data_IF_418663528208
#
_entry.id   IF_418663528208
#
_cell.length_a   1.000
_cell.length_b   1.000
_cell.length_c   1.000
_cell.angle_alpha   90.00
_cell.angle_beta   90.00
_cell.angle_gamma   90.00
#
_symmetry.space_group_name_H-M   'P 1'
#
loop_
_entity.id
_entity.type
_entity.pdbx_description
1 polymer ?
#
# COMPACT_ATOMS: atom_id res chain seq x y z
N UNK A 1 -4.84 11.62 -22.66
CA UNK A 1 -3.97 10.50 -23.31
C UNK A 1 -2.75 10.96 -23.73
N UNK A 2 -2.58 12.69 -23.79
CA UNK A 2 -1.50 13.09 -24.46
C UNK A 2 -0.84 13.12 -23.06
N UNK A 3 -0.97 13.74 -22.06
CA UNK A 3 -0.33 13.64 -20.82
C UNK A 3 0.44 12.60 -20.01
N UNK A 4 -0.33 11.35 -20.57
CA UNK A 4 -0.28 10.35 -19.75
C UNK A 4 1.09 9.50 -20.25
N UNK A 5 1.30 9.71 -21.52
CA UNK A 5 2.31 9.25 -22.22
C UNK A 5 3.70 9.88 -21.79
N UNK A 6 3.21 11.11 -21.89
CA UNK A 6 4.58 12.11 -21.61
C UNK A 6 5.34 11.61 -20.27
N UNK A 7 4.42 11.48 -19.22
CA UNK A 7 4.96 11.03 -17.89
C UNK A 7 5.26 9.56 -17.78
N UNK A 8 4.89 8.97 -18.46
CA UNK A 8 5.82 7.25 -18.86
C UNK A 8 6.80 7.14 -19.65
N UNK A 9 7.15 8.40 -20.76
CA UNK A 9 8.24 8.55 -21.13
C UNK A 9 9.13 8.85 -20.24
N UNK A 10 8.70 9.91 -19.59
CA UNK A 10 9.65 10.35 -18.77
C UNK A 10 10.25 9.56 -17.26
N UNK A 11 8.91 8.71 -16.96
CA UNK A 11 9.69 7.79 -16.28
C UNK A 11 10.68 6.53 -16.41
N UNK A 12 10.53 6.05 -17.84
CA UNK A 12 11.38 5.05 -18.40
C UNK A 12 12.87 5.97 -18.81
N UNK A 13 12.64 7.31 -19.20
CA UNK A 13 13.94 7.78 -19.49
C UNK A 13 14.90 7.51 -17.89
N UNK A 14 14.21 8.30 -17.12
CA UNK A 14 15.07 7.95 -15.44
C UNK A 14 15.59 6.81 -15.03
N UNK A 15 14.73 5.59 -15.35
CA UNK A 15 14.91 4.77 -15.68
C UNK A 15 16.09 3.76 -16.81
N UNK A 16 16.18 4.59 -17.76
CA UNK A 16 17.67 4.16 -18.60
C UNK A 16 18.44 5.31 -18.62
N UNK A 17 18.21 6.25 -17.98
CA UNK A 17 19.42 7.47 -17.97
C UNK A 17 20.39 6.73 -16.59
N UNK A 18 20.10 5.56 -15.94
CA UNK A 18 20.44 5.20 -14.30
C UNK A 18 21.56 3.87 -14.82
N UNK A 19 21.94 3.95 -15.68
CA UNK A 19 22.40 2.18 -16.05
C UNK A 19 24.10 2.74 -16.25
N UNK A 20 24.51 4.29 -15.82
CA UNK A 20 26.21 4.31 -16.16
C UNK A 20 26.38 4.25 -14.72
N UNK A 21 26.06 4.25 -13.91
CA UNK A 21 26.91 4.12 -12.63
C UNK A 21 26.50 3.19 -11.73
N UNK A 22 26.41 1.53 -11.98
CA UNK A 22 26.51 0.26 -10.96
C UNK A 22 28.25 0.47 -10.76
N UNK A 23 28.42 0.98 -9.99
CA UNK A 23 29.20 0.30 -8.63
C UNK A 23 28.92 -1.39 -8.65
N UNK A 24 30.04 -2.25 -9.05
CA UNK A 24 29.90 -3.81 -9.04
C UNK A 24 29.22 -3.86 -7.77
N UNK A 25 28.05 -3.72 -7.44
CA UNK A 25 27.29 -4.91 -5.53
C UNK A 25 27.53 -6.38 -6.03
N UNK A 26 28.14 -6.89 -5.43
CA UNK A 26 28.13 -8.36 -5.46
C UNK A 26 26.66 -8.54 -5.68
N UNK A 27 26.55 -9.72 -6.27
CA UNK A 27 25.14 -10.01 -7.13
C UNK A 27 24.29 -10.94 -6.40
N UNK A 28 23.50 -9.94 -5.59
CA UNK A 28 22.70 -10.95 -4.03
C UNK A 28 21.53 -11.35 -4.60
N UNK A 29 21.08 -11.97 -5.22
CA UNK A 29 19.64 -12.41 -5.76
C UNK A 29 19.04 -13.05 -4.97
N UNK A 30 17.99 -12.89 -4.26
CA UNK A 30 17.15 -13.40 -3.27
C UNK A 30 15.59 -13.39 -3.52
N UNK A 31 15.61 -14.56 -2.85
CA UNK A 31 13.86 -15.42 -2.87
C UNK A 31 13.42 -15.04 -1.23
N UNK A 32 12.25 -14.43 -1.30
CA UNK A 32 11.68 -14.01 0.27
C UNK A 32 10.49 -14.64 0.06
N UNK A 33 10.07 -15.54 1.23
CA UNK A 33 8.65 -16.33 1.64
C UNK A 33 8.37 -15.54 2.88
N UNK A 34 7.45 -15.09 3.24
CA UNK A 34 7.31 -14.82 4.48
C UNK A 34 5.64 -14.90 4.92
N UNK A 35 4.93 -14.67 5.74
CA UNK A 35 3.55 -14.81 5.96
C UNK A 35 3.43 -14.29 7.87
N UNK A 36 2.76 -12.77 7.41
CA UNK A 36 2.52 -12.02 8.90
C UNK A 36 1.05 -12.72 9.15
N UNK A 37 0.88 -12.92 10.45
CA UNK A 37 -0.44 -13.27 11.35
C UNK A 37 -0.43 -12.10 12.14
N UNK A 38 -1.61 -11.71 11.79
CA UNK A 38 -2.38 -10.19 12.08
C UNK A 38 -3.56 -10.19 13.05
N UNK A 39 -3.99 -9.72 14.33
CA UNK A 39 -5.26 -9.56 14.84
C UNK A 39 -6.26 -9.15 14.00
N UNK A 40 -5.57 -8.47 12.93
CA UNK A 40 -6.52 -7.53 12.19
C UNK A 40 -6.15 -6.40 11.14
N UNK A 41 -6.48 -6.97 9.88
CA UNK A 41 -5.46 -5.87 8.83
C UNK A 41 -6.31 -4.38 8.87
N UNK A 42 -5.35 -3.61 9.55
CA UNK A 42 -5.41 -2.61 9.04
C UNK A 42 -4.71 -1.56 8.03
N UNK A 43 -5.00 -1.36 7.31
CA UNK A 43 -4.32 -0.83 5.85
C UNK A 43 -4.67 1.03 5.80
N UNK A 44 -3.89 1.60 6.04
CA UNK A 44 -4.30 3.28 6.11
C UNK A 44 -4.73 3.78 6.86
N UNK A 45 -5.41 3.40 7.90
CA UNK A 45 -6.31 3.37 8.84
C UNK A 45 -7.87 2.96 8.39
N UNK A 46 -7.84 1.97 7.46
CA UNK A 46 -9.25 1.43 7.09
C UNK A 46 -8.78 0.22 7.66
N UNK A 47 -10.28 -0.62 8.01
CA UNK A 47 -10.51 -1.79 8.90
C UNK A 47 -11.23 -3.05 7.56
N UNK A 48 -9.89 -3.89 7.12
CA UNK A 48 -10.59 -4.77 6.23
C UNK A 48 -10.83 -6.48 6.93
N UNK A 49 -12.13 -7.07 6.05
CA UNK A 49 -12.17 -8.37 6.64
C UNK A 49 -12.75 -8.11 8.43
N UNK A 50 -12.52 -7.24 9.29
CA UNK A 50 -13.04 -7.68 10.25
C UNK A 50 -12.59 -8.43 11.60
N UNK A 51 -11.73 -9.20 10.79
CA UNK A 51 -11.18 -10.39 11.73
C UNK A 51 -9.56 -10.67 11.56
N UNK A 52 -8.79 -11.49 12.30
CA UNK A 52 -7.46 -12.05 12.19
C UNK A 52 -6.98 -12.16 10.93
N UNK A 53 -6.16 -12.27 10.44
CA UNK A 53 -5.34 -12.15 8.77
C UNK A 53 -4.32 -13.15 9.03
N UNK A 54 -4.00 -13.71 7.91
CA UNK A 54 -2.75 -14.49 7.39
C UNK A 54 -2.13 -13.59 6.11
N UNK A 55 -0.99 -12.78 5.87
CA UNK A 55 -0.60 -12.02 4.92
C UNK A 55 0.65 -12.73 4.49
N UNK A 56 0.72 -13.23 3.23
CA UNK A 56 1.66 -14.02 2.87
C UNK A 56 2.33 -12.96 1.89
N UNK A 57 3.32 -12.85 1.72
CA UNK A 57 4.18 -12.33 0.66
C UNK A 57 5.58 -13.20 0.13
N UNK A 58 4.94 -13.16 -1.45
CA UNK A 58 6.31 -14.08 -1.92
C UNK A 58 7.37 -12.82 -2.85
N UNK A 59 8.59 -12.75 -3.17
CA UNK A 59 9.11 -11.47 -3.33
C UNK A 59 10.66 -12.61 -3.84
N UNK A 60 11.00 -11.63 -5.08
CA UNK A 60 12.31 -11.81 -5.86
C UNK A 60 12.50 -10.58 -5.81
N UNK A 61 14.66 -10.37 -5.22
CA UNK A 61 15.16 -9.13 -4.93
C UNK A 61 16.51 -9.02 -5.55
N UNK A 62 16.85 -8.32 -6.74
CA UNK A 62 17.85 -8.13 -7.34
C UNK A 62 17.94 -6.75 -7.26
N UNK A 63 19.56 -6.61 -6.89
CA UNK A 63 19.90 -4.79 -6.41
C UNK A 63 18.82 -3.93 -6.04
N UNK A 64 18.38 -3.34 -6.48
CA UNK A 64 17.65 -2.44 -5.71
C UNK A 64 16.01 -2.56 -7.08
N UNK A 65 15.83 -3.39 -7.42
CA UNK A 65 15.25 -4.22 -7.80
C UNK A 65 13.87 -5.27 -7.07
N UNK A 66 12.62 -5.26 -6.69
CA UNK A 66 12.09 -6.15 -6.11
C UNK A 66 10.56 -6.37 -7.14
N UNK A 67 10.44 -7.65 -7.29
CA UNK A 67 8.93 -8.13 -7.74
C UNK A 67 8.46 -9.00 -6.83
N UNK A 68 7.07 -8.97 -6.52
CA UNK A 68 6.72 -10.01 -5.98
C UNK A 68 5.03 -9.58 -6.23
N UNK A 69 4.79 -10.64 -4.77
CA UNK A 69 2.73 -10.46 -4.59
C UNK A 69 2.66 -10.55 -2.97
N UNK A 70 1.78 -10.11 -2.50
CA UNK A 70 1.27 -10.01 -1.23
C UNK A 70 0.15 -10.32 -1.43
N UNK A 71 -0.74 -11.02 -0.22
CA UNK A 71 -1.73 -11.21 0.20
C UNK A 71 -2.43 -11.18 1.22
N UNK A 72 -4.05 -10.82 1.31
CA UNK A 72 -4.53 -10.73 2.96
C UNK A 72 -5.68 -11.72 2.68
N UNK A 73 -5.81 -12.71 3.79
CA UNK A 73 -7.23 -13.21 4.19
C UNK A 73 -7.76 -13.54 5.15
N UNK A 74 -8.66 -13.01 5.36
CA UNK A 74 -9.29 -12.98 6.73
C UNK A 74 -9.73 -14.30 7.31
N UNK A 75 -9.83 -14.28 8.31
CA UNK A 75 -10.00 -15.76 8.85
C UNK A 75 -11.66 -16.17 8.87
N UNK A 76 -12.61 -14.89 8.63
CA UNK A 76 -13.95 -14.71 8.91
C UNK A 76 -14.29 -15.37 7.39
N UNK A 77 -13.11 -15.64 6.58
CA UNK A 77 -13.12 -15.52 4.88
C UNK A 77 -14.52 -14.72 3.92
N UNK A 78 -14.69 -13.29 4.84
CA UNK A 78 -14.90 -12.26 3.95
C UNK A 78 -14.08 -11.33 3.50
N UNK A 79 -13.43 -11.37 3.35
CA UNK A 79 -11.97 -10.92 2.72
C UNK A 79 -11.26 -11.57 2.29
N UNK A 80 -10.46 -11.21 0.85
CA UNK A 80 -9.13 -11.45 0.57
C UNK A 80 -8.62 -10.76 -0.38
N UNK A 81 -7.17 -10.25 -0.42
CA UNK A 81 -6.54 -9.47 -1.63
C UNK A 81 -5.52 -10.42 -1.76
N UNK A 82 -5.01 -10.14 -3.71
CA UNK A 82 -3.78 -10.20 -3.89
C UNK A 82 -3.09 -9.18 -4.78
N UNK A 83 -2.12 -8.30 -4.44
CA UNK A 83 -1.46 -7.44 -4.75
C UNK A 83 -0.05 -7.76 -5.36
N UNK A 84 -0.02 -8.16 -6.61
CA UNK A 84 1.05 -7.99 -7.52
C UNK A 84 1.81 -6.55 -6.99
N UNK A 85 3.25 -6.49 -7.45
CA UNK A 85 3.82 -5.41 -6.92
C UNK A 85 5.34 -5.89 -7.99
N UNK A 86 5.77 -4.10 -8.47
CA UNK A 86 7.35 -4.35 -8.74
C UNK A 86 7.64 -2.78 -7.93
N UNK A 87 8.98 -2.82 -7.47
CA UNK A 87 9.40 -1.40 -6.77
C UNK A 87 11.17 -1.49 -7.28
N UNK A 88 11.21 -0.33 -7.03
CA UNK A 88 13.01 0.08 -7.47
C UNK A 88 13.31 0.97 -6.47
N UNK A 89 14.25 0.64 -5.19
CA UNK A 89 14.98 1.40 -4.01
C UNK A 89 16.25 1.61 -5.07
N UNK A 90 16.67 2.98 -4.22
CA UNK A 90 17.91 3.88 -4.71
C UNK A 90 17.94 5.28 -4.12
N UNK A 91 19.62 4.66 -2.96
CA UNK A 91 19.60 6.10 -2.25
C UNK A 91 18.57 6.40 -1.22
N UNK A 92 17.53 5.42 -0.85
CA UNK A 92 16.47 5.62 0.14
C UNK A 92 15.31 6.32 -0.38
N UNK A 93 15.02 6.32 -1.86
CA UNK A 93 13.96 5.99 -2.70
C UNK A 93 13.27 5.18 -2.75
N UNK A 94 12.30 4.59 -2.64
CA UNK A 94 11.98 3.43 -3.38
C UNK A 94 10.48 3.93 -4.50
N UNK A 95 10.45 4.00 -5.47
CA UNK A 95 9.24 3.74 -6.43
C UNK A 95 9.03 2.67 -6.73
N UNK A 96 7.24 2.54 -6.09
CA UNK A 96 6.68 1.21 -6.18
C UNK A 96 5.11 1.22 -7.44
N UNK A 97 5.00 0.24 -8.24
CA UNK A 97 3.92 -0.28 -8.56
C UNK A 97 3.21 -1.33 -8.05
N UNK A 98 1.50 -1.29 -7.18
CA UNK A 98 1.21 -1.97 -7.26
C UNK A 98 -0.48 -2.20 -7.46
N UNK A 99 -0.75 -3.56 -8.51
CA UNK A 99 -1.92 -4.14 -8.45
C UNK A 99 -2.87 -4.36 -7.03
N UNK A 100 -3.85 -3.78 -6.73
CA UNK A 100 -4.41 -4.03 -5.39
C UNK A 100 -5.66 -5.05 -6.11
N UNK A 101 -5.77 -6.18 -5.90
CA UNK A 101 -7.10 -6.68 -6.25
C UNK A 101 -7.69 -7.46 -4.95
N UNK A 102 -8.17 -6.58 -5.14
CA UNK A 102 -9.62 -6.88 -3.72
C UNK A 102 -11.25 -7.53 -3.97
N UNK A 103 -11.26 -8.77 -3.48
CA UNK A 103 -12.45 -9.53 -3.68
C UNK A 103 -13.46 -9.42 -2.37
N UNK A 104 -14.27 -8.39 -2.47
CA UNK A 104 -15.48 -8.94 -1.65
C UNK A 104 -16.37 -9.68 -2.29
N UNK A 105 -16.55 -10.59 -1.40
CA UNK A 105 -17.33 -12.23 -1.57
C UNK A 105 -19.13 -11.53 -1.73
N UNK A 106 -18.74 -10.35 -0.89
CA UNK A 106 -20.51 -10.27 0.13
C UNK A 106 -21.71 -9.76 -1.25
N UNK A 107 -21.45 -9.38 -2.72
CA UNK A 107 -22.43 -8.75 -3.90
C UNK A 107 -22.53 -9.49 -4.98
N UNK A 108 -21.56 -9.60 -6.12
CA UNK A 108 -21.39 -10.74 -7.14
C UNK A 108 -20.38 -11.38 -7.03
N UNK A 109 -20.60 -13.00 -7.52
CA UNK A 109 -19.76 -13.89 -7.77
C UNK A 109 -19.27 -13.51 -9.36
N UNK A 110 -19.60 -12.69 -10.00
CA UNK A 110 -19.26 -12.46 -11.57
C UNK A 110 -18.37 -11.56 -11.73
N UNK A 111 -18.39 -10.49 -10.07
CA UNK A 111 -16.88 -9.41 -10.42
C UNK A 111 -15.88 -9.73 -9.83
N UNK A 112 -15.62 -10.90 -9.50
CA UNK A 112 -14.40 -11.52 -8.63
C UNK A 112 -13.65 -12.15 -9.89
N UNK A 113 -13.55 -11.84 -11.15
CA UNK A 113 -12.46 -11.89 -12.00
C UNK A 113 -11.16 -11.67 -11.93
N UNK A 114 -10.57 -12.10 -12.01
CA UNK A 114 -8.73 -11.38 -11.58
C UNK A 114 -8.01 -11.06 -12.77
N UNK A 115 -8.92 -11.14 -14.16
CA UNK A 115 -8.54 -11.18 -15.54
C UNK A 115 -9.52 -10.10 -15.96
N UNK A 116 -10.38 -9.24 -15.38
CA UNK A 116 -11.34 -8.36 -16.20
C UNK A 116 -10.57 -6.81 -15.73
N UNK A 117 -10.03 -6.73 -16.54
CA UNK A 117 -9.33 -5.38 -16.20
C UNK A 117 -9.99 -3.97 -16.66
N UNK A 118 -11.87 -3.71 -17.27
CA UNK A 118 -12.24 -2.86 -17.21
C UNK A 118 -12.45 -1.56 -16.22
N UNK A 119 -12.40 -0.58 -16.63
CA UNK A 119 -12.06 0.33 -15.57
C UNK A 119 -13.25 0.61 -14.71
N UNK A 120 -14.37 0.36 -15.13
CA UNK A 120 -15.61 0.93 -13.97
C UNK A 120 -16.19 -0.93 -13.39
N UNK A 121 -15.63 -1.74 -13.83
CA UNK A 121 -16.24 -2.98 -13.35
C UNK A 121 -15.47 -3.81 -12.90
N UNK A 122 -13.78 -3.69 -12.81
CA UNK A 122 -12.50 -4.33 -12.24
C UNK A 122 -13.01 -4.31 -10.50
N UNK A 123 -12.08 -4.81 -9.68
CA UNK A 123 -11.88 -4.99 -8.57
C UNK A 123 -10.36 -4.96 -8.78
N UNK A 124 -9.53 -4.21 -9.62
CA UNK A 124 -8.10 -3.76 -9.78
C UNK A 124 -8.59 -2.78 -9.37
N UNK A 125 -7.06 -2.20 -8.78
CA UNK A 125 -6.75 -0.62 -8.42
C UNK A 125 -5.31 -0.65 -8.29
N UNK A 126 -4.82 0.14 -9.48
CA UNK A 126 -3.25 0.44 -9.69
C UNK A 126 -3.32 1.65 -9.01
N UNK A 127 -2.03 1.39 -8.13
CA UNK A 127 -0.85 2.75 -7.43
C UNK A 127 0.50 2.80 -8.35
N UNK A 128 0.89 3.98 -7.89
CA UNK A 128 2.01 4.19 -8.18
C UNK A 128 2.42 5.28 -6.71
N UNK A 129 3.17 4.51 -6.05
CA UNK A 129 3.91 5.31 -4.71
C UNK A 129 5.56 5.29 -5.21
N UNK A 130 5.70 6.98 -4.63
CA UNK A 130 7.35 7.16 -4.12
C UNK A 130 7.45 7.35 -2.68
N UNK A 131 8.18 6.22 -2.29
CA UNK A 131 8.63 6.76 -0.58
C UNK A 131 9.95 7.29 -0.59
N UNK A 132 10.27 8.07 -0.02
CA UNK A 132 11.88 8.88 1.38
C UNK A 132 11.94 7.63 2.15
N UNK A 133 12.75 7.22 2.78
CA UNK A 133 13.57 7.11 4.42
C UNK A 133 14.70 7.58 4.76
N UNK A 134 14.58 8.56 5.51
CA UNK A 134 15.96 9.01 5.85
C UNK A 134 17.44 8.20 6.41
N UNK A 135 18.02 8.60 6.37
CA UNK A 135 19.40 7.76 6.82
C UNK A 135 19.08 7.91 8.83
N UNK A 136 19.59 6.51 9.15
CA UNK A 136 19.64 6.34 10.69
C UNK A 136 19.80 7.68 11.06
N UNK A 137 20.36 8.93 10.67
CA UNK A 137 20.94 9.89 11.65
C UNK A 137 19.43 10.50 11.94
N UNK A 138 19.15 11.17 10.63
CA UNK A 138 17.77 11.29 10.49
C UNK A 138 16.43 10.52 10.03
N UNK A 139 15.93 9.75 11.05
CA UNK A 139 14.94 8.91 10.74
C UNK A 139 13.77 9.21 10.34
N UNK A 140 13.40 10.14 9.43
CA UNK A 140 11.94 10.33 8.60
C UNK A 140 11.76 9.52 7.31
N UNK A 141 10.51 9.36 7.13
CA UNK A 141 10.03 8.77 6.08
C UNK A 141 8.72 9.97 5.58
N UNK A 142 8.64 9.59 4.28
CA UNK A 142 7.96 10.24 3.40
C UNK A 142 7.78 9.45 2.06
N UNK A 143 5.57 9.05 2.26
CA UNK A 143 5.13 8.36 1.35
C UNK A 143 4.32 9.76 0.58
N UNK A 144 4.17 9.20 -0.82
CA UNK A 144 3.23 9.82 -1.68
C UNK A 144 2.52 8.50 -2.34
N UNK A 145 1.17 8.06 -2.69
CA UNK A 145 0.52 6.83 -3.03
C UNK A 145 -0.64 7.90 -3.83
N UNK A 146 -1.00 7.38 -5.15
CA UNK A 146 -1.73 7.75 -6.32
C UNK A 146 -2.53 6.85 -6.87
N UNK A 147 -3.53 6.49 -6.81
CA UNK A 147 -4.26 5.71 -7.75
C UNK A 147 -4.42 6.26 -9.31
N UNK A 148 -4.17 5.76 -10.15
CA UNK A 148 -4.07 5.88 -10.95
C UNK A 148 -5.10 5.10 -12.31
N UNK A 149 -5.33 4.03 -11.72
CA UNK A 149 -6.44 3.23 -12.71
C UNK A 149 -7.29 2.18 -12.13
N UNK A 150 -8.15 2.12 -12.58
CA UNK A 150 -9.47 0.90 -11.79
C UNK A 150 -10.17 1.34 -11.02
N UNK A 151 -10.58 0.73 -10.02
CA UNK A 151 -11.83 0.67 -9.00
C UNK A 151 -11.70 1.91 -8.02
N UNK A 152 -11.58 3.16 -8.45
CA UNK A 152 -11.37 4.49 -7.94
C UNK A 152 -12.57 5.76 -8.52
N UNK A 153 -13.03 5.26 -8.47
CA UNK A 153 -14.63 5.98 -9.66
C UNK A 153 -14.67 7.83 -8.55
N UNK A 154 -14.74 8.65 -9.74
CA UNK A 154 -15.46 9.98 -9.31
C UNK A 154 -16.92 10.18 -10.09
N UNK A 155 -17.89 10.13 -9.38
CA UNK A 155 -19.10 10.09 -10.50
C UNK A 155 -19.54 11.81 -10.27
N UNK A 156 -19.88 12.05 -11.63
CA UNK A 156 -20.36 13.77 -11.72
C UNK A 156 -22.07 13.47 -12.32
N UNK A 157 -22.28 13.81 -11.45
CA UNK A 157 -23.82 13.99 -12.12
C UNK A 157 -24.39 15.47 -12.49
N UNK A 158 -24.70 15.92 -13.41
CA UNK A 158 -25.38 17.36 -14.03
C UNK A 158 -26.24 16.98 -14.24
N UNK A 159 -27.52 18.14 -12.89
CA UNK A 159 -28.47 18.32 -13.12
C UNK A 159 -28.87 19.10 -13.81
N UNK A 160 -28.23 19.72 -14.46
CA UNK A 160 -28.63 21.65 -14.96
C UNK A 160 -29.71 21.73 -15.74
N UNK A 161 -29.97 20.39 -16.30
CA UNK A 161 -31.04 20.07 -17.48
C UNK A 161 -32.39 19.17 -16.79
N UNK A 162 -32.81 19.48 -15.46
CA UNK A 162 -34.09 18.45 -15.48
C UNK A 162 -34.83 17.31 -16.38
N UNK A 163 -34.66 17.81 -17.60
CA UNK A 163 -34.98 16.68 -18.71
C UNK A 163 -33.97 15.93 -19.67
N UNK A 164 -32.73 16.54 -18.96
CA UNK A 164 -31.60 15.07 -19.35
C UNK A 164 -30.36 15.37 -18.61
N UNK A 165 -30.46 14.45 -17.09
CA UNK A 165 -29.03 14.52 -16.41
C UNK A 165 -28.25 13.32 -16.87
N UNK A 166 -27.21 14.00 -17.06
CA UNK A 166 -26.03 13.35 -17.93
C UNK A 166 -25.00 12.89 -16.35
N UNK A 167 -24.59 11.62 -16.53
CA UNK A 167 -23.93 10.92 -15.93
C UNK A 167 -21.97 10.97 -15.92
N UNK A 168 -21.20 11.39 -15.43
CA UNK A 168 -20.15 11.26 -15.67
C UNK A 168 -19.16 10.58 -15.07
N UNK A 169 -18.70 9.01 -15.26
CA UNK A 169 -17.47 8.54 -14.31
C UNK A 169 -16.10 8.89 -14.56
N UNK A 170 -15.19 9.25 -13.54
CA UNK A 170 -13.87 9.76 -13.90
C UNK A 170 -13.34 8.94 -13.10
N UNK A 171 -11.42 8.85 -13.55
CA UNK A 171 -10.92 8.72 -12.29
C UNK A 171 -10.72 9.58 -10.81
N UNK A 172 -10.79 9.07 -10.03
CA UNK A 172 -10.84 10.09 -8.89
C UNK A 172 -9.65 10.19 -8.56
N UNK A 173 -8.41 9.51 -8.69
CA UNK A 173 -6.54 9.88 -8.52
C UNK A 173 -6.70 10.05 -7.01
N UNK A 174 -7.83 9.14 -5.84
CA UNK A 174 -7.25 9.01 -4.57
C UNK A 174 -5.96 9.11 -4.03
N UNK A 175 -5.72 9.81 -3.35
CA UNK A 175 -3.89 10.01 -2.92
C UNK A 175 -4.05 10.00 -1.27
N UNK A 176 -2.66 9.27 -1.10
CA UNK A 176 -2.50 8.98 0.43
C UNK A 176 -1.15 9.36 0.28
N UNK A 177 -0.97 10.23 1.54
CA UNK A 177 0.28 11.36 2.32
C UNK A 177 0.70 10.31 3.71
N UNK A 178 2.00 10.64 3.72
CA UNK A 178 2.29 9.47 5.07
C UNK A 178 3.73 10.67 5.58
N UNK A 179 3.43 10.81 6.45
CA UNK A 179 4.98 11.51 7.15
C UNK A 179 5.05 10.19 8.58
N UNK A 180 6.18 9.35 8.43
CA UNK A 180 7.03 8.76 9.55
C UNK A 180 7.95 9.24 10.19
N UNK A 181 7.87 8.40 11.34
CA UNK A 181 9.54 8.88 12.01
C UNK A 181 9.88 7.55 12.99
N UNK A 182 10.90 6.77 12.75
CA UNK A 182 11.55 6.01 13.56
C UNK A 182 12.37 6.21 14.90
N UNK A 183 11.75 5.12 16.17
CA UNK A 183 13.24 5.46 17.28
C UNK A 183 12.98 4.42 17.23
N UNK A 184 14.23 4.26 17.48
CA UNK A 184 15.62 3.35 17.86
C UNK A 184 15.93 3.64 19.57
N UNK A 185 15.14 2.68 20.76
CA UNK A 185 15.37 2.64 21.63
C UNK A 185 15.63 0.73 22.63
N UNK A 186 16.97 1.03 22.67
CA UNK A 186 17.51 -0.34 22.66
C UNK A 186 17.41 -1.43 22.00
N UNK A 187 16.62 -2.47 22.48
CA UNK A 187 16.06 -3.02 21.33
C UNK A 187 14.60 -3.70 20.91
N UNK A 188 14.49 -2.15 20.89
CA UNK A 188 12.77 -1.96 20.18
C UNK A 188 12.61 -1.25 19.00
N UNK A 189 12.19 -0.94 18.40
CA UNK A 189 12.18 0.08 17.24
C UNK A 189 10.49 0.44 17.18
N UNK A 190 10.32 2.01 17.25
CA UNK A 190 9.25 1.99 17.44
C UNK A 190 8.87 3.29 16.03
N UNK A 191 7.74 2.95 15.09
CA UNK A 191 7.82 4.02 14.01
C UNK A 191 6.41 4.62 14.54
N UNK A 192 6.24 6.46 14.48
CA UNK A 192 5.22 6.95 14.53
C UNK A 192 4.87 7.25 13.06
N UNK A 193 3.66 7.29 12.67
CA UNK A 193 3.04 8.04 11.32
C UNK A 193 1.59 8.78 11.47
N UNK A 194 1.55 9.76 10.41
CA UNK A 194 0.36 10.56 10.72
C UNK A 194 0.37 10.68 8.64
N UNK A 195 -0.61 10.27 8.41
CA UNK A 195 -1.30 9.44 7.26
C UNK A 195 -2.42 10.49 7.20
N UNK A 196 -2.92 11.03 5.52
CA UNK A 196 -3.46 12.06 5.00
C UNK A 196 -3.92 11.82 4.22
N UNK A 197 -5.36 11.94 3.70
CA UNK A 197 -5.53 12.26 1.80
C UNK A 197 -5.88 14.01 2.03
N UNK A 198 -5.24 14.36 0.62
CA UNK A 198 -5.39 15.67 0.31
C UNK A 198 -6.81 16.22 -0.28
N UNK A 199 -7.92 15.09 -0.81
CA UNK A 199 -9.05 15.23 -0.96
C UNK A 199 -10.41 14.34 -0.81
N UNK A 200 -11.44 14.22 -0.86
CA UNK A 200 -12.56 13.58 -0.92
C UNK A 200 -12.06 12.34 -1.89
N UNK A 201 -12.32 10.86 -1.50
CA UNK A 201 -12.17 9.68 -2.19
C UNK A 201 -12.15 8.41 -1.51
N UNK A 202 -11.21 7.71 -2.23
CA UNK A 202 -11.25 5.97 -1.27
C UNK A 202 -11.01 6.53 0.19
N UNK A 203 -10.00 7.27 0.36
CA UNK A 203 -9.67 7.15 2.02
C UNK A 203 -10.66 8.11 2.62
N UNK A 204 -11.29 9.13 2.51
CA UNK A 204 -11.87 10.09 3.39
C UNK A 204 -13.07 11.09 2.54
N UNK A 205 -13.51 11.64 3.15
CA UNK A 205 -14.89 12.09 2.40
C UNK A 205 -14.19 13.73 2.58
N UNK A 206 -12.98 14.20 2.74
CA UNK A 206 -12.60 15.65 2.51
C UNK A 206 -11.20 15.18 3.04
N UNK A 207 -10.36 16.78 2.89
CA UNK A 207 -8.83 16.44 3.15
C UNK A 207 -9.06 16.45 4.33
N UNK A 208 -7.63 15.50 5.25
CA UNK A 208 -7.86 15.45 6.76
C UNK A 208 -6.85 14.13 6.92
N UNK A 209 -6.67 14.17 8.05
CA UNK A 209 -5.86 12.92 8.94
C UNK A 209 -7.10 11.41 8.84
N UNK A 210 -6.12 10.44 8.49
CA UNK A 210 -6.93 8.86 8.02
C UNK A 210 -5.85 8.04 8.79
N UNK A 211 -4.72 8.20 8.76
CA UNK A 211 -4.27 7.39 9.82
C UNK A 211 -3.10 7.74 10.42
N UNK A 212 -3.25 7.55 11.73
CA UNK A 212 -1.98 8.28 12.62
C UNK A 212 -2.06 7.30 13.65
N UNK A 213 -0.55 6.83 14.06
CA UNK A 213 -0.56 5.85 15.37
C UNK A 213 1.04 5.52 15.52
N UNK A 214 0.63 4.69 16.18
CA UNK A 214 2.28 3.91 16.61
C UNK A 214 2.14 2.61 16.41
N UNK A 215 3.65 2.08 16.18
CA UNK A 215 3.80 0.49 16.02
C UNK A 215 5.38 0.50 16.79
N UNK A 216 4.99 -0.75 17.42
CA UNK A 216 6.33 -1.10 18.56
C UNK A 216 6.77 -2.28 18.01
N UNK A 217 8.19 -2.61 17.48
CA UNK A 217 8.58 -3.64 17.11
C UNK A 217 9.61 -4.29 18.29
N UNK A 218 9.60 -5.84 17.88
CA UNK A 218 10.47 -6.28 18.98
C UNK A 218 10.46 -8.06 18.21
N UNK A 219 11.81 -8.38 18.39
CA UNK A 219 12.10 -9.32 18.25
C UNK A 219 12.38 -10.69 19.27
N UNK A 220 11.38 -12.01 19.20
CA UNK A 220 11.65 -12.36 20.32
C UNK A 220 12.31 -14.00 19.97
N UNK A 221 13.82 -14.33 21.05
CA UNK A 221 14.72 -15.23 20.80
C UNK A 221 13.15 -16.46 21.45
N UNK A 222 12.81 -17.25 20.60
CA UNK A 222 12.15 -18.63 20.88
C UNK A 222 13.28 -19.74 21.24
N UNK A 223 14.78 -19.62 20.28
CA UNK A 223 15.40 -20.60 20.41
C UNK A 223 16.90 -20.14 20.25
N UNK A 224 18.02 -20.59 20.00
CA UNK A 224 19.63 -20.33 19.57
C UNK A 224 19.14 -20.16 17.82
N UNK A 225 18.22 -20.53 17.39
CA UNK A 225 18.23 -20.69 15.87
C UNK A 225 16.86 -20.25 15.48
N UNK A 226 16.00 -19.90 16.06
CA UNK A 226 14.53 -18.94 15.86
C UNK A 226 13.99 -17.56 16.31
N UNK A 227 14.00 -16.98 15.56
CA UNK A 227 13.91 -15.73 16.32
C UNK A 227 12.34 -15.15 15.94
N UNK A 228 10.91 -14.81 16.48
CA UNK A 228 9.83 -14.45 16.13
C UNK A 228 10.51 -13.08 15.91
N UNK A 229 9.66 -12.52 14.79
CA UNK A 229 9.44 -10.88 15.04
C UNK A 229 8.13 -10.65 15.23
N UNK A 230 7.65 -9.70 16.33
CA UNK A 230 6.39 -9.62 16.78
C UNK A 230 6.26 -8.31 16.44
N UNK A 231 4.46 -7.51 16.51
CA UNK A 231 4.97 -5.93 16.25
C UNK A 231 3.53 -5.68 17.11
N UNK A 232 3.21 -4.25 17.52
CA UNK A 232 1.90 -4.08 17.86
C UNK A 232 1.76 -2.80 17.93
N UNK A 233 0.70 -2.46 17.36
CA UNK A 233 0.49 -0.92 16.42
C UNK A 233 -0.97 -0.50 17.39
N UNK A 234 -1.07 0.46 17.91
CA UNK A 234 -2.20 1.72 18.33
C UNK A 234 -2.42 2.69 16.49
N UNK A 235 -3.83 2.08 16.12
CA UNK A 235 -4.38 2.86 15.01
C UNK A 235 -5.39 3.97 15.33
N UNK A 236 -5.19 5.06 14.92
CA UNK A 236 -6.53 5.73 14.72
C UNK A 236 -6.76 6.60 13.33
N UNK A 237 -8.12 6.63 12.95
CA UNK A 237 -8.44 7.23 11.89
C UNK A 237 -9.55 8.27 12.27
N UNK A 238 -9.10 9.27 12.65
CA UNK A 238 -9.77 10.62 12.52
C UNK A 238 -10.80 10.84 12.41
N UNK A 239 -10.96 10.71 10.83
CA UNK A 239 -12.37 11.01 9.78
C UNK A 239 -13.10 9.77 10.32
N UNK A 240 -12.85 8.92 10.61
CA UNK A 240 -13.85 7.22 10.20
C UNK A 240 -14.11 7.57 12.00
N UNK A 241 -13.63 8.08 12.65
CA UNK A 241 -13.63 8.26 14.27
C UNK A 241 -13.05 6.82 14.78
N UNK A 242 -12.34 6.04 14.47
CA UNK A 242 -11.91 4.47 14.88
C UNK A 242 -10.47 4.69 15.54
N UNK A 243 -10.63 3.64 16.18
CA UNK A 243 -9.54 3.32 17.18
C UNK A 243 -9.03 1.79 16.80
N UNK A 244 -8.21 1.49 16.72
CA UNK A 244 -7.53 0.21 16.76
C UNK A 244 -5.98 -0.42 17.31
N UNK A 245 -6.45 -1.51 18.18
CA UNK A 245 -5.61 -2.28 18.75
C UNK A 245 -5.19 -3.08 17.83
N UNK A 246 -4.09 -3.58 17.46
CA UNK A 246 -3.44 -4.66 16.64
C UNK A 246 -2.33 -4.97 16.52
N UNK A 247 -2.13 -6.10 17.07
CA UNK A 247 -0.86 -6.99 17.42
C UNK A 247 -0.51 -8.02 15.91
N UNK A 248 0.51 -8.75 16.12
CA UNK A 248 0.92 -10.16 15.10
C UNK A 248 2.24 -10.03 14.87
N UNK A 249 2.50 -11.37 14.42
CA UNK A 249 3.87 -11.44 14.39
C UNK A 249 4.16 -12.37 12.68
N UNK A 250 5.62 -12.48 12.42
CA UNK A 250 5.93 -13.03 11.24
C UNK A 250 6.49 -14.24 11.18
N UNK A 251 6.31 -14.94 9.93
CA UNK A 251 7.24 -16.12 9.80
C UNK A 251 7.93 -16.09 8.50
#
# INVERSE_FOLDING_TARGET
MRKVHAFIIAVLFIILAGNTLVAQTKDTSKFNVTADFMSRYIWRGLDYGKSPSIEPTLSFTKGGFEIGAWGSYSTSGSYYELDPYVKYTLKGFTLTFTDYFVNNNTLDPNHTSYFNYDEWTTNHIFEGSLQYKGPDKFPISILVATYFYGNDPKIKVDTTNPLNVVTTIQQNYSTYIELGYSVKCRSKVFDLFLGLTPSAGFYGNTFGVINTGITAYRNIEISNKFTLPVKASIIANPQARNLFLVFGFTL
#
